data_IF_064027567518
#
_entry.id   IF_064027567518
#
_cell.length_a   1.000
_cell.length_b   1.000
_cell.length_c   1.000
_cell.angle_alpha   90.00
_cell.angle_beta   90.00
_cell.angle_gamma   90.00
#
_symmetry.space_group_name_H-M   'P 1'
#
loop_
_entity.id
_entity.type
_entity.pdbx_description
1 polymer ?
#
# COMPACT_ATOMS: atom_id res chain seq x y z
N UNK A 1 -22.17 5.17 -28.38
CA UNK A 1 -20.84 4.70 -27.70
C UNK A 1 -20.76 3.77 -26.44
N UNK A 2 -20.26 2.79 -26.05
CA UNK A 2 -20.28 2.13 -24.96
C UNK A 2 -19.84 2.94 -23.96
N UNK A 3 -20.12 3.89 -22.67
CA UNK A 3 -19.51 4.06 -21.77
C UNK A 3 -18.96 3.41 -20.74
N UNK A 4 -17.39 2.90 -20.53
CA UNK A 4 -17.52 2.84 -19.35
C UNK A 4 -17.50 3.48 -18.26
N UNK A 5 -17.22 3.31 -17.52
CA UNK A 5 -17.23 3.45 -15.69
C UNK A 5 -16.06 3.34 -15.13
N UNK A 6 -15.50 4.72 -14.39
CA UNK A 6 -14.11 4.78 -14.11
C UNK A 6 -12.98 5.02 -15.63
N UNK A 7 -11.97 5.27 -14.94
CA UNK A 7 -10.85 5.58 -16.17
C UNK A 7 -9.56 4.73 -15.69
N UNK A 8 -9.27 3.96 -16.57
CA UNK A 8 -8.18 2.95 -16.78
C UNK A 8 -7.17 3.66 -17.19
N UNK A 9 -5.84 3.78 -16.45
CA UNK A 9 -4.71 4.52 -16.80
C UNK A 9 -4.08 4.06 -18.00
N UNK A 10 -2.81 4.31 -18.74
CA UNK A 10 -2.07 3.86 -19.60
C UNK A 10 -1.08 2.87 -18.76
N UNK A 11 -0.88 1.73 -19.56
CA UNK A 11 0.51 0.83 -18.55
C UNK A 11 1.55 1.38 -19.03
N UNK A 12 2.61 1.44 -18.62
CA UNK A 12 3.93 2.05 -19.01
C UNK A 12 4.52 1.23 -18.06
N UNK A 13 5.32 0.16 -18.64
CA UNK A 13 6.07 -0.96 -17.55
C UNK A 13 7.74 -0.21 -17.00
N UNK A 14 7.82 0.40 -17.46
CA UNK A 14 9.28 2.00 -17.04
C UNK A 14 9.07 2.66 -16.05
N UNK A 15 7.50 2.67 -15.43
CA UNK A 15 7.54 4.08 -14.46
C UNK A 15 6.19 3.17 -13.80
N UNK A 16 5.24 2.28 -14.25
CA UNK A 16 4.53 1.81 -13.40
C UNK A 16 4.56 0.40 -12.80
N UNK A 17 4.02 -0.07 -11.75
CA UNK A 17 3.86 -1.52 -11.05
C UNK A 17 3.01 -2.07 -11.75
N UNK A 18 3.49 -3.27 -12.55
CA UNK A 18 2.56 -4.62 -13.34
C UNK A 18 1.32 -4.83 -12.11
N UNK A 19 1.55 -5.57 -11.12
CA UNK A 19 0.68 -5.75 -10.15
C UNK A 19 -0.27 -4.72 -10.00
N UNK A 20 -0.45 -3.43 -9.46
CA UNK A 20 -1.18 -2.10 -9.05
C UNK A 20 -1.61 -1.96 -10.91
N UNK A 21 -1.54 -2.00 -11.55
CA UNK A 21 -2.14 -1.67 -12.80
C UNK A 21 -3.21 -2.83 -12.98
N UNK A 22 -2.50 -4.36 -12.89
CA UNK A 22 -3.17 -5.59 -13.03
C UNK A 22 -4.51 -5.50 -11.98
N UNK A 23 -4.33 -5.69 -10.83
CA UNK A 23 -5.64 -4.73 -9.97
C UNK A 23 -6.36 -3.84 -10.49
N UNK A 24 -5.96 -2.60 -11.10
CA UNK A 24 -6.75 -1.73 -11.23
C UNK A 24 -7.77 -1.71 -12.55
N UNK A 25 -7.07 -3.48 -13.34
CA UNK A 25 -7.65 -3.53 -14.80
C UNK A 25 -8.70 -4.68 -14.45
N UNK A 26 -8.26 -5.34 -13.25
CA UNK A 26 -9.17 -6.56 -12.87
C UNK A 26 -10.72 -5.89 -12.43
N UNK A 27 -10.58 -4.89 -11.83
CA UNK A 27 -11.74 -3.82 -11.00
C UNK A 27 -12.48 -3.46 -12.08
N UNK A 28 -11.42 -3.16 -13.11
CA UNK A 28 -12.38 -2.09 -14.16
C UNK A 28 -13.03 -3.04 -15.02
N UNK A 29 -12.71 -4.40 -15.56
CA UNK A 29 -13.40 -5.27 -16.27
C UNK A 29 -14.26 -6.30 -15.35
N UNK A 30 -14.38 -6.07 -14.47
CA UNK A 30 -15.42 -6.51 -13.57
C UNK A 30 -16.61 -5.35 -12.93
N UNK A 31 -15.97 -4.09 -12.80
CA UNK A 31 -17.48 -2.99 -12.72
C UNK A 31 -17.88 -2.84 -14.06
N UNK A 32 -17.52 -3.23 -14.97
CA UNK A 32 -17.96 -2.97 -16.82
C UNK A 32 -18.33 -3.94 -17.14
N UNK A 33 -18.25 -5.39 -16.51
CA UNK A 33 -19.38 -6.83 -17.32
C UNK A 33 -17.96 -7.08 -18.31
N UNK A 34 -17.16 -6.81 -18.43
CA UNK A 34 -16.56 -7.09 -19.68
C UNK A 34 -16.38 -8.48 -19.85
N UNK A 35 -17.21 -8.94 -21.47
CA UNK A 35 -17.06 -10.06 -21.15
C UNK A 35 -15.72 -10.80 -21.66
N UNK A 36 -14.96 -12.32 -21.81
CA UNK A 36 -14.11 -12.78 -21.55
C UNK A 36 -13.84 -12.80 -22.71
N UNK A 37 -14.18 -12.85 -24.13
CA UNK A 37 -13.98 -12.38 -25.17
C UNK A 37 -12.98 -10.66 -25.62
N UNK A 38 -13.34 -10.35 -24.76
CA UNK A 38 -13.09 -8.65 -25.02
C UNK A 38 -11.95 -7.87 -23.75
N UNK A 39 -11.56 -8.88 -22.92
CA UNK A 39 -10.48 -8.28 -22.17
C UNK A 39 -9.16 -8.58 -22.68
N UNK A 40 -8.83 -9.28 -23.41
CA UNK A 40 -7.68 -8.86 -24.32
C UNK A 40 -7.65 -7.64 -24.85
N UNK A 41 -8.75 -7.52 -25.68
CA UNK A 41 -8.97 -6.41 -25.97
C UNK A 41 -8.57 -5.04 -25.64
N UNK A 42 -9.27 -4.84 -23.49
CA UNK A 42 -9.04 -3.67 -23.09
C UNK A 42 -7.75 -4.10 -22.70
N UNK A 43 -7.04 -4.89 -22.21
CA UNK A 43 -5.59 -4.82 -21.82
C UNK A 43 -4.94 -4.68 -22.81
N UNK A 44 -4.80 -5.03 -24.28
CA UNK A 44 -4.02 -4.55 -24.87
C UNK A 44 -4.13 -2.96 -25.53
N UNK A 45 -5.42 -2.43 -25.44
CA UNK A 45 -5.19 -0.63 -25.26
C UNK A 45 -5.28 0.23 -24.49
N UNK A 46 -5.28 -0.18 -23.00
CA UNK A 46 -4.61 0.14 -22.15
C UNK A 46 -2.91 0.23 -22.02
N UNK A 47 -1.72 -0.33 -22.93
CA UNK A 47 -0.74 -0.49 -22.89
C UNK A 47 -0.36 0.54 -23.78
N UNK A 48 0.76 1.27 -23.09
CA UNK A 48 2.00 2.79 -23.90
C UNK A 48 2.15 1.55 -24.81
N UNK A 49 2.76 2.09 -26.06
CA UNK A 49 3.41 1.59 -27.30
C UNK A 49 4.85 0.54 -26.93
N UNK A 50 5.34 0.89 -26.09
CA UNK A 50 6.44 0.61 -25.49
C UNK A 50 5.87 -1.05 -24.48
N UNK A 51 4.97 -0.62 -24.02
CA UNK A 51 4.73 -1.81 -23.18
C UNK A 51 4.20 -3.16 -23.91
N UNK A 52 3.29 -2.38 -25.13
CA UNK A 52 2.58 -3.01 -26.48
C UNK A 52 3.65 -3.88 -26.91
N UNK A 53 4.55 -3.18 -27.79
CA UNK A 53 6.05 -4.13 -28.27
C UNK A 53 6.63 -5.08 -27.40
N UNK A 54 7.07 -4.82 -26.07
CA UNK A 54 7.21 -5.70 -24.90
C UNK A 54 6.42 -7.12 -25.12
N UNK A 55 5.02 -6.96 -25.04
CA UNK A 55 4.70 -8.49 -24.68
C UNK A 55 4.39 -8.69 -26.37
N UNK A 56 4.10 -8.18 -27.26
CA UNK A 56 4.44 -8.38 -28.71
C UNK A 56 6.09 -9.63 -28.77
N UNK A 57 6.83 -8.96 -28.16
CA UNK A 57 8.08 -9.63 -28.09
C UNK A 57 8.02 -11.26 -27.04
N UNK A 58 7.48 -11.03 -26.19
CA UNK A 58 7.49 -11.70 -25.31
C UNK A 58 6.41 -13.42 -25.80
N UNK A 59 5.64 -13.07 -27.05
CA UNK A 59 4.96 -14.04 -27.01
C UNK A 59 5.08 -14.31 -28.58
N UNK A 60 6.48 -14.03 -29.40
CA UNK A 60 6.80 -14.06 -30.26
C UNK A 60 7.29 -15.73 -30.31
N UNK A 61 6.99 -16.13 -31.11
CA UNK A 61 6.21 -15.99 -32.96
C UNK A 61 4.70 -15.94 -33.02
N UNK A 62 3.89 -16.21 -31.86
CA UNK A 62 2.42 -16.00 -31.91
C UNK A 62 2.25 -14.55 -32.17
N UNK A 63 1.31 -14.32 -32.57
CA UNK A 63 0.10 -12.85 -32.98
C UNK A 63 -0.03 -12.84 -31.43
N UNK A 64 0.44 -11.25 -31.44
CA UNK A 64 -0.61 -11.00 -29.92
C UNK A 64 -2.07 -11.05 -30.34
N UNK A 65 -2.59 -10.66 -30.84
CA UNK A 65 -3.94 -9.91 -30.71
C UNK A 65 -4.35 -11.60 -31.03
N UNK A 66 -4.39 -12.79 -31.30
CA UNK A 66 -4.61 -13.87 -31.36
C UNK A 66 -4.59 -14.89 -29.68
N UNK A 67 -4.27 -13.88 -29.18
CA UNK A 67 -3.84 -14.72 -27.66
C UNK A 67 -4.65 -14.46 -26.41
N UNK A 68 -5.03 -15.62 -26.04
CA UNK A 68 -6.06 -15.22 -24.68
C UNK A 68 -5.50 -14.02 -23.70
N UNK A 69 -6.62 -13.49 -23.21
CA UNK A 69 -6.42 -12.82 -21.72
C UNK A 69 -5.62 -13.26 -20.77
N UNK A 70 -6.02 -14.52 -20.52
CA UNK A 70 -5.49 -15.16 -19.42
C UNK A 70 -3.88 -15.64 -19.58
N UNK A 71 -3.59 -16.09 -21.03
CA UNK A 71 -1.97 -16.10 -21.53
C UNK A 71 -1.44 -15.11 -21.37
N UNK A 72 -1.70 -14.01 -21.86
CA UNK A 72 -1.28 -12.26 -21.55
C UNK A 72 -0.87 -11.93 -20.47
N UNK A 73 -2.15 -12.29 -19.22
CA UNK A 73 -1.42 -12.31 -18.45
C UNK A 73 -0.72 -12.84 -17.39
N UNK A 74 -0.83 -14.49 -17.86
CA UNK A 74 0.77 -15.29 -17.75
C UNK A 74 1.84 -14.74 -17.82
N UNK A 75 2.05 -14.41 -19.06
CA UNK A 75 2.81 -13.62 -19.52
C UNK A 75 3.77 -12.60 -19.21
N UNK A 76 2.95 -11.38 -18.72
CA UNK A 76 3.36 -10.64 -17.99
C UNK A 76 3.56 -10.78 -16.83
N UNK A 77 2.89 -11.72 -15.91
CA UNK A 77 3.27 -11.67 -14.46
C UNK A 77 4.42 -12.34 -14.50
N UNK A 78 4.51 -13.55 -14.93
CA UNK A 78 5.95 -13.97 -15.37
C UNK A 78 7.14 -13.28 -15.84
N UNK A 79 7.56 -12.22 -16.62
CA UNK A 79 8.18 -11.11 -16.95
C UNK A 79 8.31 -9.92 -16.24
N UNK A 80 7.06 -9.53 -15.20
CA UNK A 80 7.22 -8.41 -14.22
C UNK A 80 7.61 -8.57 -12.88
N UNK A 81 6.89 -10.27 -12.48
CA UNK A 81 7.48 -10.83 -11.19
C UNK A 81 8.88 -11.74 -11.91
N UNK A 82 9.96 -10.52 -11.06
CA UNK A 82 11.09 -10.89 -10.60
C UNK A 82 11.00 -12.30 -9.98
N UNK A 83 12.57 -13.07 -10.20
CA UNK A 83 12.74 -13.81 -8.90
C UNK A 83 13.00 -13.38 -7.78
N UNK A 84 12.11 -13.19 -6.32
CA UNK A 84 11.96 -12.46 -5.40
C UNK A 84 12.77 -13.15 -4.78
N UNK A 85 13.97 -12.61 -3.61
CA UNK A 85 14.15 -13.74 -2.36
C UNK A 85 13.46 -13.42 -1.68
N UNK A 86 12.84 -14.43 -1.06
CA UNK A 86 12.21 -14.60 -0.12
C UNK A 86 13.20 -13.71 1.30
N UNK A 87 14.36 -13.98 1.25
CA UNK A 87 15.43 -13.88 2.25
C UNK A 87 15.10 -12.09 2.21
N UNK A 88 15.50 -11.65 0.96
CA UNK A 88 15.75 -9.92 0.57
C UNK A 88 14.55 -9.11 1.09
N UNK A 89 13.27 -9.77 0.82
CA UNK A 89 11.78 -9.03 1.53
C UNK A 89 11.75 -9.03 2.84
N UNK A 90 11.93 -10.22 3.49
CA UNK A 90 12.36 -10.11 5.26
C UNK A 90 13.07 -9.23 5.40
N UNK A 91 14.48 -9.51 5.21
CA UNK A 91 15.76 -8.43 5.41
C UNK A 91 15.07 -7.03 5.72
N UNK A 92 14.40 -6.38 4.52
CA UNK A 92 14.06 -5.17 4.25
C UNK A 92 13.10 -4.62 5.60
N UNK A 93 11.64 -5.96 6.02
CA UNK A 93 10.88 -6.13 6.68
C UNK A 93 11.49 -5.86 7.68
N UNK A 94 12.20 -6.70 8.13
CA UNK A 94 13.33 -6.70 10.02
C UNK A 94 13.99 -5.53 10.24
N UNK A 95 14.82 -4.79 8.99
CA UNK A 95 15.39 -3.97 9.20
C UNK A 95 14.35 -2.77 9.18
N UNK A 96 13.15 -2.52 8.76
CA UNK A 96 12.66 -1.49 8.85
C UNK A 96 12.13 -0.88 10.11
N UNK A 97 12.69 0.68 10.14
CA UNK A 97 12.23 1.61 11.79
C UNK A 97 11.23 2.23 11.23
N UNK A 98 10.63 2.79 12.10
CA UNK A 98 9.75 3.92 11.62
C UNK A 98 10.80 5.62 12.06
N UNK A 99 10.60 6.28 10.20
CA UNK A 99 11.92 7.26 9.84
C UNK A 99 11.22 8.27 10.37
N UNK A 100 11.92 9.49 10.78
CA UNK A 100 11.78 10.70 10.96
C UNK A 100 10.72 11.12 10.24
N UNK A 101 9.60 12.17 10.59
CA UNK A 101 8.23 13.24 10.21
C UNK A 101 7.78 12.31 9.53
N UNK A 102 7.94 10.51 9.39
CA UNK A 102 6.54 9.44 9.10
C UNK A 102 5.44 9.44 10.39
N UNK A 103 4.38 9.62 9.79
CA UNK A 103 3.17 9.89 10.62
C UNK A 103 3.24 7.98 11.84
N UNK A 104 2.53 7.72 12.28
CA UNK A 104 2.20 6.55 12.70
C UNK A 104 1.22 5.71 11.48
N UNK A 105 0.54 6.25 11.17
CA UNK A 105 -0.29 5.54 10.10
C UNK A 105 0.19 4.98 8.85
N UNK A 106 1.55 6.21 8.88
CA UNK A 106 2.32 5.83 7.59
C UNK A 106 3.05 4.51 7.72
N UNK A 107 3.50 4.54 8.93
CA UNK A 107 4.80 3.53 9.54
C UNK A 107 3.41 2.20 9.48
N UNK A 108 2.54 2.55 9.90
CA UNK A 108 1.68 0.75 10.21
C UNK A 108 1.13 0.53 8.77
N UNK A 109 1.60 1.81 7.61
CA UNK A 109 0.58 0.65 6.25
C UNK A 109 2.42 0.38 5.21
N UNK A 110 3.02 1.51 5.59
CA UNK A 110 4.57 0.69 4.73
C UNK A 110 4.99 -0.48 5.13
N UNK A 111 5.07 -0.83 6.62
CA UNK A 111 5.48 -1.96 7.36
C UNK A 111 4.43 -3.01 7.08
N UNK A 112 3.13 -2.90 6.84
CA UNK A 112 2.42 -3.95 6.03
C UNK A 112 2.40 -4.45 4.32
N UNK A 113 3.20 -2.81 4.10
CA UNK A 113 3.46 -3.54 2.19
C UNK A 113 4.94 -4.15 2.44
N UNK A 114 5.22 -3.58 2.99
CA UNK A 114 6.87 -4.83 3.28
C UNK A 114 6.76 -5.85 3.21
N UNK A 115 5.69 -6.55 4.59
CA UNK A 115 5.29 -7.71 4.77
C UNK A 115 4.72 -8.49 3.30
N UNK A 116 4.07 -8.14 2.39
CA UNK A 116 3.60 -8.40 1.10
C UNK A 116 3.96 -10.22 0.77
N UNK A 117 5.81 -9.68 0.16
CA UNK A 117 6.29 -10.88 -0.44
C UNK A 117 6.89 -11.56 0.74
N UNK A 118 7.13 -11.33 2.14
CA UNK A 118 7.53 -12.22 2.74
C UNK A 118 7.31 -13.44 2.85
N UNK A 119 6.29 -13.87 2.40
CA UNK A 119 5.14 -15.34 2.70
C UNK A 119 5.54 -15.92 4.50
N UNK A 120 4.79 -14.78 5.36
CA UNK A 120 5.10 -15.24 6.61
C UNK A 120 3.67 -15.98 6.97
N UNK A 121 3.00 -16.46 5.99
CA UNK A 121 1.84 -17.09 6.47
C UNK A 121 1.06 -17.02 7.67
N UNK A 122 0.10 -17.55 8.45
CA UNK A 122 -0.08 -17.70 9.85
C UNK A 122 0.28 -16.58 11.02
N UNK A 123 1.72 -16.42 10.60
CA UNK A 123 2.34 -15.33 11.85
C UNK A 123 2.66 -14.03 11.22
N UNK A 124 2.15 -13.46 9.95
CA UNK A 124 1.69 -11.83 9.54
C UNK A 124 1.48 -11.17 10.52
N UNK A 125 0.38 -11.44 10.92
CA UNK A 125 -0.19 -10.48 12.12
C UNK A 125 0.80 -10.30 13.33
N UNK A 126 1.42 -11.57 13.93
CA UNK A 126 2.20 -11.40 15.27
C UNK A 126 3.66 -11.08 14.68
N UNK A 127 4.12 -10.96 13.76
CA UNK A 127 5.20 -10.23 13.05
C UNK A 127 4.92 -8.57 12.55
N UNK A 128 3.95 -8.57 11.86
CA UNK A 128 3.34 -7.35 11.66
C UNK A 128 3.33 -6.57 13.15
N UNK A 129 3.02 -6.58 14.12
CA UNK A 129 3.12 -6.16 15.56
C UNK A 129 4.27 -6.15 15.83
N UNK A 130 4.69 -7.27 16.00
CA UNK A 130 6.46 -7.18 16.56
C UNK A 130 7.14 -6.22 15.79
N UNK A 131 7.50 -6.08 14.74
CA UNK A 131 7.64 -5.05 13.63
C UNK A 131 7.75 -3.84 13.76
N UNK A 132 6.02 -3.62 14.07
CA UNK A 132 5.74 -2.39 14.28
C UNK A 132 6.08 -1.53 15.86
N UNK A 133 6.21 -2.29 17.02
CA UNK A 133 6.40 -1.94 18.61
C UNK A 133 7.85 -1.79 18.16
N UNK A 134 8.88 -2.80 17.75
CA UNK A 134 10.15 -2.35 17.61
C UNK A 134 11.15 -1.36 16.96
N UNK A 135 10.14 -1.03 16.02
CA UNK A 135 10.51 -0.10 14.60
C UNK A 135 10.54 1.39 15.06
N UNK A 136 10.08 1.54 16.22
CA UNK A 136 9.79 2.69 16.69
C UNK A 136 11.10 3.20 17.46
N UNK A 137 11.62 4.41 17.45
CA UNK A 137 12.81 4.71 17.65
C UNK A 137 12.63 5.02 19.51
N UNK A 138 13.62 5.63 20.09
CA UNK A 138 13.45 6.05 22.02
C UNK A 138 12.54 6.73 21.80
N UNK A 139 11.78 6.61 22.76
CA UNK A 139 11.12 7.51 23.33
C UNK A 139 9.08 7.45 23.69
N UNK A 140 8.36 8.34 23.82
CA UNK A 140 7.38 8.22 25.12
C UNK A 140 6.61 7.04 24.50
N UNK A 141 6.21 6.85 22.80
CA UNK A 141 5.61 6.17 22.24
C UNK A 141 5.81 4.49 22.18
N UNK A 142 6.93 4.78 22.35
CA UNK A 142 8.28 3.47 22.30
C UNK A 142 7.76 2.94 24.06
N UNK A 143 7.70 3.65 24.72
CA UNK A 143 7.70 3.10 26.49
C UNK A 143 6.56 3.08 26.54
N UNK A 144 5.58 3.21 26.06
CA UNK A 144 3.69 2.79 25.72
C UNK A 144 3.59 1.70 25.50
N UNK A 145 4.32 1.40 24.27
CA UNK A 145 3.70 0.12 23.76
C UNK A 145 4.43 -0.89 24.48
N UNK A 146 5.96 -0.51 25.22
CA UNK A 146 6.79 -1.74 26.11
C UNK A 146 5.71 -2.17 27.22
N UNK A 147 5.29 -1.46 27.91
CA UNK A 147 4.49 -1.60 28.71
C UNK A 147 3.24 -2.46 28.44
N UNK A 148 2.87 -2.60 27.58
CA UNK A 148 1.61 -3.27 27.35
C UNK A 148 2.42 -5.08 26.39
N UNK A 149 1.55 -6.23 27.17
CA UNK A 149 1.49 -7.46 27.26
C UNK A 149 1.49 -7.71 25.97
N UNK A 150 2.56 -8.64 25.75
CA UNK A 150 2.74 -9.30 24.41
C UNK A 150 2.25 -10.02 24.14
N UNK A 151 1.31 -11.11 24.60
CA UNK A 151 0.59 -12.07 24.53
C UNK A 151 -1.28 -11.42 23.94
N UNK A 152 -1.20 -10.42 24.55
CA UNK A 152 -3.05 -9.76 24.36
C UNK A 152 -3.12 -8.54 23.18
N UNK A 153 -1.67 -8.11 23.12
CA UNK A 153 -1.32 -7.05 21.96
C UNK A 153 -2.22 -7.17 20.60
N UNK A 154 -2.57 -6.67 20.18
CA UNK A 154 -2.88 -6.71 18.70
C UNK A 154 -2.10 -5.37 17.85
N UNK A 155 -1.82 -5.54 16.50
CA UNK A 155 -1.48 -4.73 15.63
C UNK A 155 -2.11 -3.61 15.82
N UNK A 156 -3.77 -3.66 15.56
CA UNK A 156 -4.82 -2.60 15.99
C UNK A 156 -4.61 -1.58 17.17
N UNK A 157 -4.26 -2.54 18.54
CA UNK A 157 -4.57 -1.81 19.43
C UNK A 157 -2.61 -1.19 19.66
N UNK A 158 -1.81 -1.92 19.39
CA UNK A 158 -0.51 -1.44 19.53
C UNK A 158 -0.62 0.38 18.47
N UNK A 159 -1.53 0.37 17.19
CA UNK A 159 -1.40 1.80 17.01
C UNK A 159 -2.46 2.07 17.47
N UNK A 160 -3.04 2.63 17.91
CA UNK A 160 -4.34 3.03 18.91
C UNK A 160 -3.47 3.41 20.17
N UNK A 161 -2.57 2.68 20.46
CA UNK A 161 -1.87 3.34 21.53
C UNK A 161 -0.63 4.42 21.46
N UNK A 162 0.10 3.74 20.44
CA UNK A 162 1.27 4.98 19.96
C UNK A 162 0.57 6.40 19.28
N UNK A 163 -0.70 6.30 18.70
CA UNK A 163 -0.96 7.63 18.45
C UNK A 163 -1.76 8.03 19.28
N UNK A 164 -2.24 7.82 20.70
CA UNK A 164 -2.71 8.35 22.29
C UNK A 164 -1.74 8.72 22.24
N UNK A 165 -0.51 8.03 22.94
CA UNK A 165 0.80 8.93 23.36
C UNK A 165 1.72 9.45 22.57
N UNK A 166 1.52 9.38 21.49
CA UNK A 166 1.78 10.83 20.49
C UNK A 166 0.82 12.36 20.77
N UNK A 167 -0.47 12.10 20.22
CA UNK A 167 -0.90 13.25 20.85
C UNK A 167 -0.58 13.54 22.34
N UNK A 168 -0.76 12.77 23.53
CA UNK A 168 -0.63 13.38 25.29
C UNK A 168 0.61 13.71 25.11
N UNK A 169 2.10 13.74 24.26
CA UNK A 169 3.12 13.97 24.05
C UNK A 169 3.13 15.96 23.54
N UNK A 170 2.38 15.88 22.30
CA UNK A 170 2.26 17.22 21.57
C UNK A 170 1.60 18.16 22.08
N UNK A 171 0.37 17.52 22.84
CA UNK A 171 -0.71 18.47 23.90
C UNK A 171 0.39 19.15 24.75
N UNK A 172 1.02 18.42 25.75
CA UNK A 172 2.08 18.79 26.51
C UNK A 172 3.11 20.00 26.01
N UNK A 173 3.83 19.36 24.59
CA UNK A 173 5.13 20.87 23.87
C UNK A 173 4.04 21.87 23.16
N UNK A 174 2.60 21.62 23.48
CA UNK A 174 2.41 22.63 22.79
C UNK A 174 1.48 23.63 24.05
N UNK A 175 1.95 22.99 24.87
CA UNK A 175 1.68 23.91 26.52
C UNK A 175 2.86 25.11 26.55
N UNK A 176 3.72 25.11 25.78
CA UNK A 176 4.88 26.41 25.80
C UNK A 176 3.93 27.26 25.05
N UNK A 177 3.10 27.40 24.56
CA UNK A 177 2.73 28.38 23.63
C UNK A 177 1.34 29.14 23.86
N UNK A 178 1.20 30.71 23.65
CA UNK A 178 0.37 31.53 24.70
C UNK A 178 -1.27 30.60 24.33
N UNK A 179 -1.73 30.04 25.83
CA UNK A 179 -3.56 30.04 25.73
C UNK A 179 -4.00 31.08 24.99
N UNK A 180 -4.33 31.40 23.80
CA UNK A 180 -5.52 32.41 24.00
C UNK A 180 -6.91 31.58 23.80
N UNK A 181 -7.21 32.15 24.51
CA UNK A 181 -8.62 32.34 25.48
C UNK A 181 -9.46 33.07 24.64
N UNK A 182 -10.58 31.64 23.97
CA UNK A 182 -11.43 32.75 23.03
C UNK A 182 -12.33 33.65 23.85
N UNK A 183 -12.42 34.69 23.86
CA UNK A 183 -13.21 36.09 24.37
C UNK A 183 -14.77 35.77 23.51
N UNK A 184 -15.63 35.40 24.32
CA UNK A 184 -17.17 35.55 23.36
C UNK A 184 -17.58 36.90 23.67
N UNK A 185 -17.85 37.05 22.68
CA UNK A 185 -18.61 38.81 21.95
C UNK A 185 -19.44 39.26 23.11
N UNK A 186 -19.62 40.44 24.04
CA UNK A 186 -20.51 40.85 25.18
C UNK A 186 -21.37 41.41 23.88
N UNK A 187 -22.64 41.35 24.00
CA UNK A 187 -23.40 42.22 23.00
C UNK A 187 -23.83 42.88 24.05
N UNK A 188 -23.27 44.29 24.57
CA UNK A 188 -24.11 45.34 24.96
C UNK A 188 -25.60 46.24 24.27
N UNK A 189 -26.46 45.47 24.31
CA UNK A 189 -28.17 46.33 24.15
C UNK A 189 -27.87 47.71 24.92
N UNK A 190 -27.68 48.43 23.76
CA UNK A 190 -28.52 49.69 23.91
C UNK A 190 -29.60 50.26 24.12
#
# INVERSE_FOLDING_TARGET
MANFLGNLSVFDYKIHEWEVFYGKLTQFIKLNTISISNQSAVLLTHLSDESYRLVRNLVHPDKLEERTYSELVKVLNGHFTPKRSTFADRAKFYEAIKSDGETIEEWAARLRGLAVYCEFGTELDTLLRDRFVLGFGTGHERDKLFERDSKTLTLAEALEVAQKASCARQARAGGAGAVVVKEEPVFYRN
#
